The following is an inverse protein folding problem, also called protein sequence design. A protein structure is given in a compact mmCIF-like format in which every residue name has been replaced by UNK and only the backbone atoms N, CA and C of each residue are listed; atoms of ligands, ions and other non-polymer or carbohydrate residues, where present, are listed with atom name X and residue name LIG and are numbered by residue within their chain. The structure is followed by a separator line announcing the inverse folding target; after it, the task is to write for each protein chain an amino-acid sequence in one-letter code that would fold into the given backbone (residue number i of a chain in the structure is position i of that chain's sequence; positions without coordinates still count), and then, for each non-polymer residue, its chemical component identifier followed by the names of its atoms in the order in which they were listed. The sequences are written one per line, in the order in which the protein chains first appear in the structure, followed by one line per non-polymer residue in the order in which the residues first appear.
data_IF_531433335344
#
_entry.id   IF_531433335344
#
_cell.length_a   1.000
_cell.length_b   1.000
_cell.length_c   1.000
_cell.angle_alpha   90.00
_cell.angle_beta   90.00
_cell.angle_gamma   90.00
#
_symmetry.space_group_name_H-M   'P 1'
#
loop_
_entity.id
_entity.type
_entity.pdbx_description
1 polymer ?
#
# COMPACT_ATOMS: atom_id res chain seq x y z
N UNK A 1 32.98 15.72 -29.98
CA UNK A 1 33.03 14.19 -29.01
C UNK A 1 31.54 13.79 -28.54
N UNK A 2 31.14 12.98 -29.63
CA UNK A 2 29.87 11.95 -29.43
C UNK A 2 30.72 10.99 -28.62
N UNK A 3 30.04 10.64 -27.76
CA UNK A 3 29.95 9.05 -26.61
C UNK A 3 29.07 8.81 -27.39
N UNK A 4 29.76 7.76 -28.15
CA UNK A 4 29.02 6.79 -28.45
C UNK A 4 28.39 6.07 -27.42
N UNK A 5 27.04 5.65 -26.96
CA UNK A 5 26.81 4.62 -25.33
C UNK A 5 26.50 3.48 -26.17
N UNK A 6 27.78 3.26 -25.68
CA UNK A 6 28.15 1.01 -26.13
C UNK A 6 27.00 0.77 -25.42
N UNK A 7 26.03 0.08 -26.44
CA UNK A 7 25.08 -1.00 -26.14
C UNK A 7 25.30 -1.76 -25.28
N UNK A 8 25.03 -1.79 -24.19
CA UNK A 8 25.59 -3.01 -23.28
C UNK A 8 25.64 -4.32 -24.26
N UNK A 9 26.72 -5.48 -24.05
CA UNK A 9 26.28 -6.59 -24.80
C UNK A 9 25.25 -7.75 -24.61
N UNK A 10 24.85 -8.24 -25.80
CA UNK A 10 23.89 -8.65 -25.52
C UNK A 10 23.63 -9.69 -24.18
N UNK A 11 24.50 -10.36 -23.82
CA UNK A 11 25.03 -11.28 -23.20
C UNK A 11 24.45 -10.37 -21.65
N UNK A 12 25.08 -9.36 -21.62
CA UNK A 12 24.68 -8.60 -19.95
C UNK A 12 23.17 -8.66 -19.86
N UNK A 13 22.22 -7.93 -21.40
CA UNK A 13 21.26 -7.58 -21.17
C UNK A 13 19.99 -8.80 -20.61
N UNK A 14 20.70 -9.89 -21.44
CA UNK A 14 19.87 -11.27 -21.75
C UNK A 14 20.35 -11.95 -19.32
N UNK A 15 21.06 -11.17 -19.19
CA UNK A 15 21.67 -12.00 -17.22
C UNK A 15 20.47 -10.76 -16.86
N UNK A 16 20.81 -9.70 -16.99
CA UNK A 16 19.86 -8.38 -16.39
C UNK A 16 18.75 -9.11 -16.09
N UNK A 17 18.37 -9.27 -17.54
CA UNK A 17 16.92 -10.09 -17.91
C UNK A 17 16.73 -11.18 -17.07
N UNK A 18 17.69 -11.86 -16.56
CA UNK A 18 16.74 -13.07 -16.40
C UNK A 18 16.61 -12.60 -14.66
N UNK A 19 17.91 -12.05 -14.20
CA UNK A 19 17.81 -11.90 -12.44
C UNK A 19 16.22 -11.09 -12.35
N UNK A 20 15.97 -10.20 -12.84
CA UNK A 20 14.80 -9.55 -12.88
C UNK A 20 13.57 -10.22 -12.83
N UNK A 21 13.71 -11.26 -13.99
CA UNK A 21 12.37 -12.63 -14.21
C UNK A 21 12.54 -13.71 -12.52
N UNK A 22 13.47 -13.22 -12.53
CA UNK A 22 13.47 -14.81 -11.11
C UNK A 22 12.55 -14.51 -10.25
N UNK A 23 11.93 -15.64 -9.62
CA UNK A 23 10.98 -16.09 -9.60
C UNK A 23 9.34 -15.72 -10.12
N UNK A 24 9.39 -14.99 -11.56
CA UNK A 24 8.27 -15.12 -13.04
C UNK A 24 8.39 -16.32 -13.42
N UNK A 25 6.75 -16.39 -13.62
CA UNK A 25 6.42 -17.57 -14.25
C UNK A 25 5.53 -17.13 -15.41
N UNK A 26 5.66 -17.15 -16.58
CA UNK A 26 4.64 -17.11 -17.95
C UNK A 26 4.22 -18.31 -17.94
N UNK A 27 3.17 -18.15 -18.01
CA UNK A 27 2.03 -19.39 -18.74
C UNK A 27 1.78 -19.46 -20.73
N UNK A 28 1.87 -20.53 -20.81
CA UNK A 28 1.64 -20.62 -22.15
C UNK A 28 -0.05 -19.66 -22.99
N UNK A 29 1.00 -19.11 -23.85
CA UNK A 29 0.17 -17.80 -24.74
C UNK A 29 -0.87 -18.38 -25.07
N UNK A 30 -2.27 -17.48 -24.81
CA UNK A 30 -3.34 -18.11 -25.95
C UNK A 30 -4.31 -17.48 -26.50
N UNK A 31 -4.65 -17.29 -27.21
CA UNK A 31 -5.90 -16.52 -28.24
C UNK A 31 -6.80 -16.17 -27.91
N UNK A 32 -7.54 -15.30 -27.62
CA UNK A 32 -9.18 -14.98 -27.19
C UNK A 32 -9.25 -14.86 -28.71
N UNK A 33 -10.83 -15.19 -28.85
CA UNK A 33 -11.53 -14.63 -29.78
C UNK A 33 -11.64 -13.67 -30.65
N UNK A 34 -10.81 -12.77 -29.96
CA UNK A 34 -11.19 -11.39 -30.73
C UNK A 34 -9.89 -11.30 -30.86
N UNK A 35 -9.03 -11.85 -31.38
CA UNK A 35 -7.45 -11.91 -32.11
C UNK A 35 -6.55 -11.69 -30.52
N UNK A 36 -6.83 -11.51 -29.44
CA UNK A 36 -5.94 -10.91 -28.44
C UNK A 36 -4.84 -12.00 -27.87
N UNK A 37 -3.60 -12.15 -28.01
CA UNK A 37 -2.95 -12.97 -27.42
C UNK A 37 -2.59 -12.77 -26.00
N UNK A 38 -3.14 -13.55 -25.16
CA UNK A 38 -3.12 -13.59 -23.77
C UNK A 38 -1.85 -14.02 -22.80
N UNK A 39 -1.10 -13.50 -22.68
CA UNK A 39 0.03 -14.43 -21.20
C UNK A 39 0.32 -13.90 -19.88
N UNK A 40 -0.32 -14.65 -19.19
CA UNK A 40 -1.10 -14.83 -17.62
C UNK A 40 0.88 -14.80 -17.17
N UNK A 41 0.95 -13.93 -15.77
CA UNK A 41 2.21 -13.81 -15.38
C UNK A 41 1.91 -14.17 -13.77
N UNK A 42 2.52 -14.95 -13.00
CA UNK A 42 2.96 -15.36 -11.88
C UNK A 42 4.04 -15.08 -11.16
N UNK A 43 4.03 -14.69 -10.19
CA UNK A 43 5.15 -14.90 -8.95
C UNK A 43 5.56 -16.01 -8.19
N UNK A 44 6.01 -17.02 -8.39
CA UNK A 44 6.50 -18.07 -7.53
C UNK A 44 7.35 -18.08 -6.51
N UNK A 45 7.34 -18.70 -5.02
CA UNK A 45 7.94 -17.85 -4.20
C UNK A 45 8.12 -19.04 -3.56
N UNK A 46 9.49 -19.84 -3.23
CA UNK A 46 9.65 -20.94 -2.34
C UNK A 46 9.39 -20.64 -0.70
N UNK A 47 8.89 -20.79 0.35
CA UNK A 47 8.68 -20.26 1.97
C UNK A 47 9.05 -21.98 2.40
N UNK A 48 8.73 -21.33 3.95
CA UNK A 48 9.06 -22.42 4.56
C UNK A 48 7.80 -23.05 5.09
N UNK A 49 6.62 -22.73 4.11
CA UNK A 49 5.90 -23.93 4.17
C UNK A 49 5.36 -24.52 3.26
N UNK A 50 6.10 -24.25 1.81
CA UNK A 50 5.94 -24.70 0.40
C UNK A 50 5.81 -23.80 -0.65
N UNK A 51 5.92 -24.33 -2.33
CA UNK A 51 5.51 -23.51 -3.33
C UNK A 51 4.12 -22.67 -3.25
N UNK A 52 4.90 -21.30 -3.32
CA UNK A 52 3.08 -20.53 -3.40
C UNK A 52 3.37 -19.42 -4.87
N UNK A 53 2.03 -19.51 -5.19
CA UNK A 53 2.21 -18.79 -6.77
C UNK A 53 1.51 -17.63 -6.37
N UNK A 54 2.03 -16.17 -6.37
CA UNK A 54 0.79 -15.21 -6.46
C UNK A 54 1.19 -14.45 -8.26
N UNK A 55 -0.84 -14.42 -8.37
CA UNK A 55 -0.78 -14.08 -9.98
C UNK A 55 -0.03 -12.50 -9.81
N UNK A 56 0.58 -11.62 -10.88
CA UNK A 56 1.38 -10.61 -11.10
C UNK A 56 0.49 -9.67 -11.87
N UNK A 57 -0.09 -10.22 -12.92
CA UNK A 57 -1.09 -10.01 -14.07
C UNK A 57 -0.90 -10.82 -15.56
N UNK A 58 -1.52 -9.88 -16.49
CA UNK A 58 -1.65 -10.48 -17.71
C UNK A 58 -1.20 -9.47 -18.58
N UNK A 59 -0.34 -9.49 -19.85
CA UNK A 59 -0.46 -9.25 -20.54
C UNK A 59 -1.20 -9.22 -21.72
N UNK A 60 -2.05 -8.67 -22.22
CA UNK A 60 -2.56 -8.49 -23.91
C UNK A 60 -1.86 -7.84 -25.00
N UNK A 61 -1.83 -8.95 -25.98
CA UNK A 61 -1.44 -8.60 -27.21
C UNK A 61 -2.31 -7.79 -28.38
N UNK A 62 -2.84 -6.81 -28.57
CA UNK A 62 -3.49 -6.47 -29.42
C UNK A 62 -3.28 -6.07 -31.16
N UNK A 63 -3.67 -5.93 -32.34
CA UNK A 63 -3.32 -5.29 -32.98
C UNK A 63 -3.53 -3.99 -33.35
N UNK A 64 -4.85 -3.68 -32.57
CA UNK A 64 -5.71 -2.40 -32.48
C UNK A 64 -4.46 -0.95 -31.58
N UNK A 65 -3.44 -1.38 -31.34
CA UNK A 65 -2.41 -0.64 -30.49
C UNK A 65 -2.47 -1.30 -28.67
N UNK A 66 -1.88 -0.18 -28.30
CA UNK A 66 -1.13 -0.17 -26.85
C UNK A 66 -1.72 0.54 -25.41
N UNK A 67 -3.05 -0.35 -24.68
CA UNK A 67 -3.12 0.68 -24.08
C UNK A 67 -2.52 0.40 -22.76
N UNK A 68 -2.09 1.50 -21.91
CA UNK A 68 -1.54 0.91 -20.51
C UNK A 68 -3.02 0.82 -19.49
N UNK A 69 -2.75 0.10 -18.63
CA UNK A 69 -3.67 -0.30 -17.22
C UNK A 69 -2.60 0.18 -16.25
N UNK A 70 -2.94 0.57 -15.33
CA UNK A 70 -2.07 0.70 -13.82
C UNK A 70 -1.98 -0.85 -13.51
N UNK A 71 -1.07 -1.67 -12.84
CA UNK A 71 -1.38 -2.89 -12.18
C UNK A 71 -1.53 -2.33 -10.60
N UNK A 72 -2.17 -1.99 -10.26
CA UNK A 72 -3.06 -1.29 -8.89
C UNK A 72 -3.24 -2.82 -7.45
N UNK A 73 -2.73 -2.72 -6.66
CA UNK A 73 -2.54 -3.93 -5.66
C UNK A 73 -3.65 -3.40 -4.55
N UNK A 74 -5.10 -4.18 -4.61
CA UNK A 74 -5.99 -3.01 -3.96
C UNK A 74 -5.89 -3.49 -1.86
N UNK A 75 -4.98 -4.78 -2.25
CA UNK A 75 -4.93 -5.76 -0.76
C UNK A 75 -3.57 -4.39 -0.30
N UNK A 76 -2.78 -4.33 -0.59
CA UNK A 76 -2.06 -3.42 -0.01
C UNK A 76 -2.33 -1.73 -0.03
N UNK A 77 -3.21 -1.70 -0.80
CA UNK A 77 -3.28 -0.23 -0.38
C UNK A 77 -5.07 -0.32 0.80
N UNK A 78 -5.99 -1.43 0.94
CA UNK A 78 -6.60 -1.50 2.06
C UNK A 78 -5.29 -1.53 3.26
N UNK A 79 -4.42 -2.23 3.32
CA UNK A 79 -3.46 -2.50 4.29
C UNK A 79 -2.91 -1.34 4.97
N UNK A 80 -2.79 -0.03 4.09
CA UNK A 80 -2.14 1.16 4.22
C UNK A 80 -3.58 1.59 4.96
N UNK A 81 -4.60 1.80 4.24
CA UNK A 81 -6.01 2.60 5.41
C UNK A 81 -6.12 2.00 6.66
N UNK A 82 -6.11 0.39 6.48
CA UNK A 82 -6.21 0.28 7.94
C UNK A 82 -5.10 0.68 9.34
N UNK A 83 -3.96 0.18 8.50
CA UNK A 83 -2.96 0.71 9.70
C UNK A 83 -2.89 2.21 9.56
N UNK A 84 -3.22 3.55 8.68
CA UNK A 84 -3.82 4.57 8.77
C UNK A 84 -4.58 4.85 9.88
N UNK A 85 -5.87 4.30 9.90
CA UNK A 85 -7.07 4.49 10.60
C UNK A 85 -6.62 4.02 11.96
N UNK A 86 -6.12 3.01 12.54
CA UNK A 86 -5.78 2.43 13.80
C UNK A 86 -4.23 3.46 14.28
N UNK A 87 -3.67 3.66 13.40
CA UNK A 87 -2.60 5.08 14.19
C UNK A 87 -3.69 6.32 14.28
N UNK A 88 -4.54 6.66 13.46
CA UNK A 88 -5.45 8.01 13.67
C UNK A 88 -6.23 7.81 14.55
N UNK A 89 -6.84 6.36 15.37
CA UNK A 89 -7.46 6.16 16.26
C UNK A 89 -7.00 5.96 17.31
N UNK A 90 -5.78 5.31 17.48
CA UNK A 90 -4.76 5.38 18.75
C UNK A 90 -4.69 6.80 18.75
N UNK A 91 -4.15 7.74 18.42
CA UNK A 91 -3.82 8.84 18.41
C UNK A 91 -4.93 9.99 19.14
N UNK A 92 -5.95 9.73 18.69
CA UNK A 92 -7.77 10.25 18.57
C UNK A 92 -8.24 9.64 20.35
N UNK A 93 -8.01 8.79 20.42
CA UNK A 93 -8.28 8.16 21.90
C UNK A 93 -7.16 8.20 22.84
N UNK A 94 -5.98 8.71 22.90
CA UNK A 94 -5.29 8.72 23.30
C UNK A 94 -5.16 10.26 24.06
N UNK A 95 -5.56 11.35 22.78
CA UNK A 95 -5.78 13.04 23.13
C UNK A 95 -7.06 13.07 23.99
N UNK A 96 -8.16 12.35 23.58
CA UNK A 96 -9.20 12.35 24.51
C UNK A 96 -8.80 11.83 25.24
N UNK A 97 -7.72 10.77 26.07
CA UNK A 97 -7.57 10.84 27.73
C UNK A 97 -6.43 11.67 28.37
N UNK A 98 -5.60 12.50 26.99
CA UNK A 98 -4.76 13.60 27.57
C UNK A 98 -5.44 14.65 27.83
N UNK A 99 -6.29 15.53 27.13
CA UNK A 99 -7.18 16.54 27.02
C UNK A 99 -8.65 16.00 27.53
N UNK A 100 -8.94 15.44 28.33
CA UNK A 100 -10.04 15.52 28.76
C UNK A 100 -10.77 17.02 28.43
N UNK A 101 -11.93 17.08 28.14
CA UNK A 101 -12.46 18.58 28.58
C UNK A 101 -14.05 18.38 29.29
N UNK A 102 -13.31 17.83 30.59
CA UNK A 102 -14.13 17.35 31.28
C UNK A 102 -14.13 18.87 31.99
N UNK A 103 -15.27 19.39 31.83
CA UNK A 103 -15.19 21.11 32.68
C UNK A 103 -15.08 20.78 34.30
N UNK A 104 -14.14 21.97 34.40
CA UNK A 104 -12.99 21.39 36.09
C UNK A 104 -14.07 21.18 37.06
N UNK A 105 -14.18 20.10 37.50
CA UNK A 105 -14.90 19.23 38.32
C UNK A 105 -13.97 20.38 40.40
N UNK A 106 -13.56 21.09 40.33
CA UNK A 106 -12.23 21.48 40.78
C UNK A 106 -12.79 22.84 41.24
N UNK A 107 -14.14 23.41 40.77
CA UNK A 107 -14.66 24.13 40.89
C UNK A 107 -15.97 24.05 41.73
N UNK A 108 -16.11 22.69 42.19
CA UNK A 108 -17.02 22.81 43.03
C UNK A 108 -16.59 22.84 44.76
N UNK A 109 -16.40 24.04 44.93
CA UNK A 109 -16.12 24.46 46.49
C UNK A 109 -15.19 25.53 46.62
N UNK A 110 -15.40 26.56 46.00
CA UNK A 110 -15.38 28.16 46.61
C UNK A 110 -16.48 28.56 47.59
N UNK A 111 -16.29 27.59 48.37
CA UNK A 111 -17.51 28.27 49.25
C UNK A 111 -17.19 29.55 49.78
N UNK A 112 -18.48 30.59 49.49
CA UNK A 112 -18.14 32.09 48.94
C UNK A 112 -18.00 32.59 50.89
N UNK A 113 -17.41 33.45 51.43
CA UNK A 113 -17.35 33.45 52.47
C UNK A 113 -18.60 34.02 52.89
N UNK A 114 -19.40 33.62 54.17
CA UNK A 114 -20.27 33.85 54.78
C UNK A 114 -20.49 35.31 55.40
N UNK A 115 -20.52 35.95 54.56
CA UNK A 115 -20.72 37.73 54.88
C UNK A 115 -21.96 38.22 55.89
N UNK A 116 -21.21 37.94 57.27
CA UNK A 116 -22.63 37.67 58.52
C UNK A 116 -22.11 39.22 59.09
N UNK A 117 -23.56 39.67 58.34
CA UNK A 117 -23.92 41.31 58.15
C UNK A 117 -24.00 41.44 60.04
N UNK A 118 -23.45 42.90 59.88
CA UNK A 118 -23.40 44.06 60.88
C UNK A 118 -24.85 43.71 61.98
N UNK A 119 -24.33 43.83 63.43
CA UNK A 119 -25.27 44.42 64.50
C UNK A 119 -24.75 45.46 65.53
N UNK A 120 -25.40 46.81 65.41
CA UNK A 120 -25.40 47.79 67.02
C UNK A 120 -23.88 48.10 67.28
#
# INVERSE_FOLDING_TARGET
MHAEARLPNPEAFLDQFADDASGRVFAEPYHTPDGSTVIPVAKVSHGGTGPTAKPLGVFVIRDSGTTWVPAVDADRIALVGVVTGLVAATIGCLALLRRPPWPDLSDHGHLAPGRRRFTS
#
